data_IF_871078676115
#
_entry.id   IF_871078676115
#
_cell.length_a   1.000
_cell.length_b   1.000
_cell.length_c   1.000
_cell.angle_alpha   90.00
_cell.angle_beta   90.00
_cell.angle_gamma   90.00
#
_symmetry.space_group_name_H-M   'P 1'
#
loop_
_entity.id
_entity.type
_entity.pdbx_description
1 polymer ?
#
# COMPACT_ATOMS: atom_id res chain seq x y z
N UNK A 1 0.81 -2.70 -33.93
CA UNK A 1 1.25 -1.56 -33.47
C UNK A 1 -0.13 -0.50 -33.24
N UNK A 2 0.18 -0.21 -31.35
CA UNK A 2 -1.26 0.08 -31.11
C UNK A 2 -1.36 1.50 -31.43
N UNK A 3 -2.35 2.54 -32.16
CA UNK A 3 -2.79 3.46 -32.37
C UNK A 3 -2.34 4.68 -30.75
N UNK A 4 -1.82 5.60 -30.96
CA UNK A 4 -0.89 6.49 -29.77
C UNK A 4 -2.40 6.70 -29.61
N UNK A 5 -3.06 7.34 -27.89
CA UNK A 5 -4.31 7.46 -27.93
C UNK A 5 -4.25 9.40 -27.32
N UNK A 6 -5.43 10.00 -27.94
CA UNK A 6 -5.62 11.44 -27.96
C UNK A 6 -5.62 11.78 -26.14
N UNK A 7 -4.97 12.87 -26.08
CA UNK A 7 -5.44 13.70 -24.53
C UNK A 7 -5.59 14.49 -24.59
N UNK A 8 -6.76 14.60 -23.79
CA UNK A 8 -7.86 16.21 -23.70
C UNK A 8 -7.41 16.57 -22.52
N UNK A 9 -7.75 18.01 -22.44
CA UNK A 9 -7.57 19.08 -21.20
C UNK A 9 -6.03 18.91 -20.69
N UNK A 10 -5.00 19.24 -21.78
CA UNK A 10 -3.85 19.36 -20.94
C UNK A 10 -3.29 20.64 -20.68
N UNK A 11 -3.32 20.86 -19.35
CA UNK A 11 -2.74 21.98 -18.93
C UNK A 11 -1.33 22.68 -19.41
N UNK A 12 -1.26 23.74 -19.79
CA UNK A 12 -0.20 24.25 -20.84
C UNK A 12 0.86 24.82 -19.63
N UNK A 13 2.10 24.80 -19.88
CA UNK A 13 3.17 25.15 -19.10
C UNK A 13 3.07 26.85 -19.03
N UNK A 14 3.55 27.17 -18.03
CA UNK A 14 3.61 28.64 -17.25
C UNK A 14 4.69 29.05 -18.62
N UNK A 15 4.37 30.72 -18.49
CA UNK A 15 5.24 30.77 -19.71
C UNK A 15 5.88 31.83 -19.25
N UNK A 16 7.81 32.30 -18.77
CA UNK A 16 8.20 33.05 -18.51
C UNK A 16 9.22 33.96 -18.92
N UNK A 17 8.95 35.26 -19.26
CA UNK A 17 9.30 36.25 -19.89
C UNK A 17 10.15 37.04 -19.42
N UNK A 18 11.68 37.30 -19.87
CA UNK A 18 12.46 38.75 -19.17
C UNK A 18 11.91 39.85 -18.58
N UNK A 19 10.69 40.65 -19.60
CA UNK A 19 9.62 41.50 -19.32
C UNK A 19 8.13 41.20 -19.29
N UNK A 20 7.44 41.79 -18.81
CA UNK A 20 6.04 41.24 -18.47
C UNK A 20 5.30 41.78 -20.02
N UNK A 21 5.92 42.52 -20.99
CA UNK A 21 5.70 43.12 -22.69
C UNK A 21 5.91 42.39 -23.58
N UNK A 22 6.90 40.57 -23.02
CA UNK A 22 6.87 39.91 -24.15
C UNK A 22 6.26 39.10 -24.02
N UNK A 23 5.22 39.34 -23.20
CA UNK A 23 4.00 37.91 -22.83
C UNK A 23 3.16 38.18 -23.88
N UNK A 24 2.29 36.35 -24.71
CA UNK A 24 2.11 36.48 -25.57
C UNK A 24 0.41 37.40 -25.53
N UNK A 25 -0.39 38.08 -26.68
CA UNK A 25 -1.38 38.95 -26.19
C UNK A 25 -2.28 38.19 -25.77
N UNK A 26 -2.85 38.36 -24.46
CA UNK A 26 -4.17 37.63 -23.71
C UNK A 26 -3.63 36.75 -22.70
N UNK A 27 -2.48 36.59 -22.70
CA UNK A 27 -1.37 36.29 -21.44
C UNK A 27 -0.64 37.23 -20.79
N UNK A 28 -0.43 38.75 -21.39
CA UNK A 28 -0.49 39.96 -20.70
C UNK A 28 -0.81 39.71 -18.85
N UNK A 29 -0.24 40.41 -18.01
CA UNK A 29 -0.61 40.78 -16.74
C UNK A 29 -1.03 42.04 -16.08
N UNK A 30 -2.16 41.76 -15.81
CA UNK A 30 -2.70 43.52 -15.97
C UNK A 30 -3.16 43.71 -14.71
N UNK A 31 -1.72 44.48 -14.14
CA UNK A 31 -1.74 44.87 -12.41
C UNK A 31 -2.16 46.57 -11.79
N UNK A 32 -2.96 46.68 -10.98
CA UNK A 32 -3.77 47.66 -10.83
C UNK A 32 -2.52 48.83 -10.48
N UNK A 33 -2.88 50.07 -10.60
CA UNK A 33 -2.20 51.06 -10.37
C UNK A 33 -1.56 51.23 -8.77
N UNK A 34 -0.41 50.91 -8.42
CA UNK A 34 0.41 50.64 -7.30
C UNK A 34 0.50 49.62 -6.71
N UNK A 35 0.58 48.69 -7.38
CA UNK A 35 1.30 47.24 -7.62
C UNK A 35 2.11 46.68 -8.70
N UNK A 36 2.80 46.13 -7.91
CA UNK A 36 3.75 45.26 -9.02
C UNK A 36 3.34 43.64 -9.20
N UNK A 37 4.28 43.07 -10.41
CA UNK A 37 3.91 41.85 -10.98
C UNK A 37 4.59 41.26 -9.90
N UNK A 38 4.24 40.06 -9.12
CA UNK A 38 5.33 39.34 -8.45
C UNK A 38 5.38 38.16 -9.14
N UNK A 39 6.70 37.29 -8.27
CA UNK A 39 6.92 35.95 -8.72
C UNK A 39 5.92 34.44 -9.15
N UNK A 40 5.06 35.03 -8.54
CA UNK A 40 3.88 33.67 -8.83
C UNK A 40 2.44 34.37 -9.96
N UNK A 41 3.13 35.54 -10.52
CA UNK A 41 1.77 35.91 -11.51
C UNK A 41 0.97 36.65 -10.37
N UNK A 42 0.87 37.00 -9.17
CA UNK A 42 -0.18 37.86 -8.50
C UNK A 42 0.25 39.35 -8.66
N UNK A 43 -0.56 40.41 -8.52
CA UNK A 43 -0.40 41.96 -8.44
C UNK A 43 -0.46 42.02 -6.68
N UNK A 44 0.79 42.74 -6.26
CA UNK A 44 0.54 43.02 -4.88
C UNK A 44 1.57 44.02 -4.77
N UNK A 45 1.49 44.86 -3.84
CA UNK A 45 2.40 46.16 -2.96
C UNK A 45 3.63 45.23 -2.49
N UNK A 46 3.67 44.11 -2.54
CA UNK A 46 5.05 43.78 -1.41
C UNK A 46 5.49 42.22 -2.35
N UNK A 47 6.65 42.10 -2.83
CA UNK A 47 6.43 40.64 -3.24
C UNK A 47 8.11 40.27 -2.46
N UNK A 48 8.30 40.83 -1.25
CA UNK A 48 9.91 40.35 -0.99
C UNK A 48 9.30 38.60 -0.23
N UNK A 49 8.47 38.02 0.03
CA UNK A 49 8.54 36.68 0.34
C UNK A 49 7.94 35.94 -0.37
N UNK A 50 7.58 36.14 -1.94
CA UNK A 50 7.09 35.62 -2.88
C UNK A 50 7.94 34.79 -3.62
N UNK A 51 8.14 33.61 -3.84
CA UNK A 51 8.54 32.68 -4.30
C UNK A 51 8.47 32.97 -5.65
N UNK A 52 9.98 33.32 -6.69
CA UNK A 52 9.53 33.26 -8.08
C UNK A 52 9.20 31.69 -8.88
N UNK A 53 8.38 31.35 -9.35
CA UNK A 53 7.73 30.33 -10.16
C UNK A 53 8.27 29.78 -11.11
N UNK A 54 9.28 31.12 -12.09
CA UNK A 54 10.04 30.97 -13.06
C UNK A 54 10.93 30.54 -12.86
N UNK A 55 11.71 30.56 -11.83
CA UNK A 55 13.00 30.03 -11.36
C UNK A 55 13.22 28.81 -10.62
N UNK A 56 12.10 28.11 -10.98
CA UNK A 56 12.01 26.47 -10.72
C UNK A 56 12.93 26.23 -9.09
N UNK A 57 12.74 27.30 -8.46
CA UNK A 57 13.25 26.76 -6.74
C UNK A 57 14.83 27.39 -6.82
N UNK A 58 15.79 27.78 -8.07
CA UNK A 58 17.10 28.19 -7.77
C UNK A 58 16.34 29.65 -7.22
N UNK A 59 17.34 30.44 -6.48
CA UNK A 59 17.38 31.81 -6.56
C UNK A 59 17.27 32.77 -7.74
N UNK A 60 18.37 32.22 -8.78
CA UNK A 60 18.42 32.87 -10.10
C UNK A 60 18.35 32.50 -11.27
N UNK A 61 17.96 32.90 -12.32
CA UNK A 61 18.11 32.09 -13.56
C UNK A 61 19.22 32.18 -14.06
N UNK A 62 19.81 30.90 -14.77
CA UNK A 62 21.53 30.57 -15.07
C UNK A 62 22.06 31.31 -16.16
N UNK A 63 21.30 32.49 -16.86
CA UNK A 63 21.55 33.45 -17.72
C UNK A 63 21.24 34.55 -16.72
N UNK A 64 21.11 34.77 -15.51
CA UNK A 64 21.49 36.30 -15.19
C UNK A 64 19.93 37.08 -15.02
N UNK A 65 18.92 36.96 -16.28
CA UNK A 65 17.99 37.63 -16.38
C UNK A 65 16.68 37.55 -15.26
N UNK A 66 15.85 38.47 -14.39
CA UNK A 66 14.80 38.19 -13.45
C UNK A 66 13.64 38.05 -14.76
N UNK A 67 13.14 36.61 -14.33
CA UNK A 67 12.25 35.98 -15.40
C UNK A 67 10.68 36.37 -14.44
N UNK A 68 9.88 36.73 -15.14
CA UNK A 68 8.03 37.65 -14.99
C UNK A 68 7.30 36.82 -15.70
N UNK A 69 6.67 35.86 -14.91
CA UNK A 69 5.42 34.43 -14.94
C UNK A 69 4.05 35.39 -15.90
N UNK A 70 4.28 35.00 -16.81
CA UNK A 70 2.67 35.63 -17.30
C UNK A 70 1.19 35.26 -17.06
N UNK A 71 0.38 35.40 -17.44
CA UNK A 71 -1.01 34.56 -17.07
C UNK A 71 -0.97 33.34 -17.10
N UNK A 72 -1.43 32.27 -16.51
CA UNK A 72 -1.74 31.38 -16.90
C UNK A 72 -2.49 30.62 -18.16
N UNK A 73 -1.78 29.76 -18.62
CA UNK A 73 -2.18 29.57 -20.21
C UNK A 73 -3.40 28.69 -20.24
N UNK A 74 -4.37 28.08 -21.07
CA UNK A 74 -5.44 27.44 -21.03
C UNK A 74 -4.56 26.10 -21.31
N UNK A 75 -6.25 24.83 -21.65
CA UNK A 75 -5.95 23.58 -21.25
C UNK A 75 -5.80 23.50 -22.85
N UNK A 76 -4.95 22.44 -23.75
CA UNK A 76 -5.07 22.17 -25.17
C UNK A 76 -5.04 20.66 -25.26
N UNK A 77 -5.79 20.05 -26.35
CA UNK A 77 -6.30 18.53 -26.84
C UNK A 77 -4.67 18.26 -27.60
N UNK A 78 -4.25 17.34 -27.11
CA UNK A 78 -2.76 16.24 -28.06
C UNK A 78 -3.70 15.32 -28.33
N UNK A 79 -3.10 15.37 -30.26
CA UNK A 79 -3.44 14.15 -30.76
C UNK A 79 -2.56 12.83 -30.82
N UNK A 80 -2.43 12.00 -30.68
CA UNK A 80 -1.43 10.85 -30.71
C UNK A 80 -0.59 11.08 -29.69
N UNK A 81 -0.79 11.26 -28.79
CA UNK A 81 0.17 11.43 -27.31
C UNK A 81 0.73 10.40 -26.75
N UNK A 82 2.34 10.73 -27.36
CA UNK A 82 3.70 10.07 -26.34
C UNK A 82 4.24 10.55 -25.29
N UNK A 83 3.91 9.39 -24.52
CA UNK A 83 4.40 9.90 -23.38
C UNK A 83 6.05 9.92 -23.02
N UNK A 84 6.82 9.27 -23.57
CA UNK A 84 8.12 9.57 -23.85
C UNK A 84 8.83 11.16 -24.23
N UNK A 85 7.47 11.57 -25.17
CA UNK A 85 8.04 13.22 -25.66
C UNK A 85 6.81 14.36 -24.90
N UNK A 86 6.42 13.77 -23.90
CA UNK A 86 5.13 14.91 -23.13
C UNK A 86 5.40 15.99 -23.33
N UNK A 87 6.75 16.56 -22.35
CA UNK A 87 6.92 18.47 -22.11
C UNK A 87 7.19 18.68 -23.70
N UNK A 88 8.17 18.16 -24.91
CA UNK A 88 8.06 18.63 -25.92
C UNK A 88 6.45 18.93 -26.73
N UNK A 89 5.71 17.78 -26.90
CA UNK A 89 4.24 17.80 -27.58
C UNK A 89 3.35 18.34 -26.44
N UNK A 90 3.65 18.71 -25.53
CA UNK A 90 2.71 19.93 -25.00
C UNK A 90 2.92 20.92 -25.16
N UNK A 91 4.47 21.89 -25.21
CA UNK A 91 4.94 22.77 -25.12
C UNK A 91 4.75 23.01 -27.11
N UNK A 92 4.83 22.17 -27.78
CA UNK A 92 4.15 22.15 -29.42
C UNK A 92 3.04 23.12 -29.60
N UNK A 93 1.99 22.15 -28.91
CA UNK A 93 0.41 22.00 -28.59
C UNK A 93 0.12 23.49 -28.17
N UNK A 94 0.64 23.65 -27.26
CA UNK A 94 0.35 25.26 -26.38
C UNK A 94 1.21 26.52 -27.56
N UNK A 95 2.25 25.77 -27.87
CA UNK A 95 2.76 27.02 -28.80
C UNK A 95 1.90 27.22 -30.35
N UNK A 96 1.07 26.37 -30.68
CA UNK A 96 0.29 26.13 -31.71
C UNK A 96 -0.87 27.50 -31.15
N UNK A 97 -1.21 26.98 -29.87
CA UNK A 97 -3.15 27.42 -30.09
C UNK A 97 -2.78 29.20 -29.11
N UNK A 98 -1.67 28.99 -29.05
CA UNK A 98 -0.93 30.98 -28.66
C UNK A 98 -0.76 31.43 -29.74
N UNK A 99 -0.26 30.54 -31.32
CA UNK A 99 0.07 31.27 -32.32
C UNK A 99 1.90 31.41 -32.14
N UNK A 100 2.64 31.18 -31.11
CA UNK A 100 3.88 31.79 -30.94
C UNK A 100 5.09 30.86 -32.09
N UNK A 101 6.27 31.62 -32.41
CA UNK A 101 7.00 31.12 -33.10
C UNK A 101 7.54 30.02 -31.97
N UNK A 102 7.75 28.92 -32.61
CA UNK A 102 9.02 28.38 -31.44
C UNK A 102 10.74 28.96 -31.50
N UNK A 103 10.63 30.17 -32.14
CA UNK A 103 12.11 30.61 -32.25
C UNK A 103 12.68 31.64 -31.17
N UNK A 104 11.06 32.06 -30.56
CA UNK A 104 11.26 33.46 -29.51
C UNK A 104 11.33 32.78 -28.36
N UNK A 105 10.57 31.50 -28.00
CA UNK A 105 10.17 31.11 -26.80
C UNK A 105 10.88 29.82 -26.42
N UNK A 106 12.06 29.55 -25.91
CA UNK A 106 12.56 28.23 -25.60
C UNK A 106 12.17 27.60 -24.34
N UNK A 107 12.96 26.13 -23.94
CA UNK A 107 12.66 25.58 -22.67
C UNK A 107 13.72 26.41 -21.38
N UNK A 108 12.87 26.07 -20.29
CA UNK A 108 13.79 26.51 -18.90
C UNK A 108 15.44 26.14 -19.10
N UNK A 109 16.40 26.90 -18.89
CA UNK A 109 17.63 26.73 -18.88
C UNK A 109 18.42 26.81 -20.54
N UNK A 110 17.91 27.28 -21.74
CA UNK A 110 17.93 27.41 -22.93
C UNK A 110 18.22 29.06 -23.09
N UNK A 111 19.16 29.59 -23.61
CA UNK A 111 18.73 31.21 -23.86
C UNK A 111 18.29 31.56 -25.44
N UNK A 112 17.14 32.34 -24.58
CA UNK A 112 15.78 32.97 -25.82
C UNK A 112 16.02 34.30 -25.52
N UNK A 113 15.28 35.01 -26.53
CA UNK A 113 15.87 35.91 -26.86
C UNK A 113 14.22 36.74 -26.18
N UNK A 114 12.87 36.40 -25.90
CA UNK A 114 11.70 37.03 -25.51
C UNK A 114 11.51 36.28 -24.23
N UNK A 115 11.66 35.03 -23.87
CA UNK A 115 10.87 34.06 -22.96
C UNK A 115 11.32 32.86 -22.49
N UNK A 116 10.90 32.07 -21.41
CA UNK A 116 10.79 30.36 -21.73
C UNK A 116 9.39 29.83 -21.64
N UNK A 117 9.40 28.64 -21.25
CA UNK A 117 8.60 27.65 -20.92
C UNK A 117 9.06 27.23 -19.35
N UNK A 118 8.49 27.58 -18.38
CA UNK A 118 8.65 27.09 -17.18
C UNK A 118 8.73 25.29 -17.27
N UNK A 119 9.43 24.77 -17.90
CA UNK A 119 9.52 23.34 -17.74
C UNK A 119 10.34 22.74 -16.91
N UNK A 120 10.13 22.89 -16.10
CA UNK A 120 11.33 23.12 -14.81
C UNK A 120 11.77 21.74 -14.29
N UNK A 121 13.44 21.60 -14.44
CA UNK A 121 13.69 20.25 -14.34
C UNK A 121 12.93 19.72 -13.04
N UNK A 122 12.45 18.73 -13.16
CA UNK A 122 11.94 18.03 -11.94
C UNK A 122 12.97 18.14 -10.90
N UNK A 123 12.91 18.64 -9.47
CA UNK A 123 14.24 18.97 -8.52
C UNK A 123 14.87 16.68 -8.83
N UNK A 124 15.48 17.05 -8.66
CA UNK A 124 16.35 15.22 -8.73
C UNK A 124 16.27 14.66 -7.40
N UNK A 125 14.63 14.24 -7.33
CA UNK A 125 14.93 13.39 -6.33
C UNK A 125 15.11 12.21 -6.53
N UNK A 126 16.27 11.72 -5.90
CA UNK A 126 16.88 10.74 -6.51
C UNK A 126 15.83 9.25 -6.83
N UNK A 127 16.31 8.78 -8.01
CA UNK A 127 15.03 8.17 -8.44
C UNK A 127 14.90 6.34 -7.98
N UNK A 128 15.50 6.48 -6.91
CA UNK A 128 15.34 5.03 -5.60
C UNK A 128 14.79 5.36 -4.42
N UNK A 129 14.06 4.77 -3.95
CA UNK A 129 13.75 4.72 -2.85
C UNK A 129 15.09 4.10 -1.96
N UNK A 130 15.41 4.79 -0.82
CA UNK A 130 16.58 4.32 0.18
C UNK A 130 15.74 3.70 1.09
N UNK A 131 16.68 2.83 2.04
CA UNK A 131 15.85 2.66 3.51
C UNK A 131 15.50 3.51 4.62
N UNK A 132 16.13 4.45 4.51
CA UNK A 132 15.91 5.33 4.99
C UNK A 132 14.70 6.73 5.27
N UNK A 133 13.69 6.25 4.25
CA UNK A 133 12.54 6.44 4.15
C UNK A 133 11.42 6.81 5.31
N UNK A 134 10.95 8.01 5.79
CA UNK A 134 9.70 7.77 7.34
C UNK A 134 9.02 6.60 6.83
N UNK A 135 8.86 6.83 5.89
CA UNK A 135 7.36 5.57 5.29
C UNK A 135 8.19 4.44 5.61
N UNK A 136 8.95 3.65 5.38
CA UNK A 136 9.32 2.55 5.31
C UNK A 136 9.72 2.07 6.87
N UNK A 137 10.42 3.26 7.34
CA UNK A 137 10.70 3.24 8.89
C UNK A 137 10.15 2.57 9.78
N UNK A 138 8.46 3.55 9.50
CA UNK A 138 7.27 3.03 10.07
C UNK A 138 6.70 1.45 9.75
N UNK A 139 6.63 1.14 8.77
CA UNK A 139 6.15 0.03 8.02
C UNK A 139 7.17 -1.16 8.86
N UNK A 140 8.48 -0.56 8.72
CA UNK A 140 9.34 -2.16 8.81
C UNK A 140 8.99 -2.00 10.80
N UNK A 141 9.25 -0.79 11.63
CA UNK A 141 8.61 -0.66 13.17
C UNK A 141 7.94 -1.54 13.40
N UNK A 142 6.86 -1.35 12.56
CA UNK A 142 5.52 -1.53 13.14
C UNK A 142 5.46 -3.13 12.86
N UNK A 143 5.92 -3.43 11.94
CA UNK A 143 5.77 -4.42 11.13
C UNK A 143 6.66 -5.80 12.37
N UNK A 144 7.84 -5.09 12.85
CA UNK A 144 9.06 -6.56 13.93
C UNK A 144 8.58 -5.71 14.92
N UNK A 145 7.55 -5.08 15.36
CA UNK A 145 6.69 -4.98 17.18
C UNK A 145 6.04 -5.86 17.15
N UNK A 146 4.54 -6.11 16.04
CA UNK A 146 3.85 -7.21 15.48
C UNK A 146 4.84 -8.41 15.47
N UNK A 147 5.41 -8.76 14.90
CA UNK A 147 6.16 -10.36 15.03
C UNK A 147 7.04 -10.49 16.31
N UNK A 148 7.32 -9.51 16.94
CA UNK A 148 8.11 -9.89 18.65
C UNK A 148 6.90 -10.34 19.39
N UNK A 149 5.54 -9.34 19.30
CA UNK A 149 4.87 -9.45 20.04
C UNK A 149 4.07 -11.12 19.74
N UNK A 150 3.91 -11.40 19.16
CA UNK A 150 3.57 -12.73 18.51
C UNK A 150 5.23 -13.77 19.10
N UNK A 151 6.13 -13.61 18.77
CA UNK A 151 6.94 -14.56 18.93
C UNK A 151 6.84 -14.88 20.28
N UNK A 152 6.83 -13.58 21.35
CA UNK A 152 7.20 -13.55 22.54
C UNK A 152 5.64 -14.02 23.12
N UNK A 153 4.27 -14.09 22.71
CA UNK A 153 3.31 -14.66 22.88
C UNK A 153 3.35 -16.49 22.66
N UNK A 154 3.74 -16.92 21.56
CA UNK A 154 3.94 -17.97 21.33
C UNK A 154 4.97 -18.74 22.20
N UNK A 155 5.81 -18.12 22.71
CA UNK A 155 6.68 -18.47 23.31
C UNK A 155 6.09 -18.75 25.15
N UNK A 156 5.60 -18.02 25.62
CA UNK A 156 4.67 -17.84 26.38
C UNK A 156 3.78 -18.82 26.61
N UNK A 157 2.60 -18.73 25.41
CA UNK A 157 1.63 -20.04 25.67
C UNK A 157 2.54 -21.43 25.39
N UNK A 158 2.99 -21.68 24.50
CA UNK A 158 3.76 -23.38 24.81
C UNK A 158 4.66 -23.19 26.25
N UNK A 159 5.00 -22.24 26.88
CA UNK A 159 5.51 -22.79 28.16
C UNK A 159 4.42 -23.07 29.61
N UNK A 160 3.41 -22.12 29.32
CA UNK A 160 2.19 -22.11 29.90
C UNK A 160 1.01 -23.48 29.87
N UNK A 161 1.11 -24.00 28.99
CA UNK A 161 0.25 -24.78 28.23
C UNK A 161 1.18 -26.41 28.47
N UNK A 162 2.53 -26.05 28.63
CA UNK A 162 3.11 -27.54 28.74
C UNK A 162 2.99 -28.51 29.76
N UNK A 163 2.55 -27.82 31.29
CA UNK A 163 2.10 -28.40 32.51
C UNK A 163 0.94 -29.23 31.98
N UNK A 164 -0.39 -28.24 31.44
CA UNK A 164 -1.78 -28.90 31.62
C UNK A 164 -1.54 -29.84 30.14
N UNK A 165 -0.74 -29.84 29.41
CA UNK A 165 -1.02 -30.80 27.87
C UNK A 165 -0.31 -32.62 28.93
N UNK A 166 0.46 -32.16 29.86
CA UNK A 166 0.83 -33.47 30.12
C UNK A 166 -0.36 -33.95 30.79
N UNK A 167 -0.95 -32.85 31.69
CA UNK A 167 -1.88 -33.41 32.26
C UNK A 167 -3.38 -34.29 31.48
N UNK A 168 -3.52 -33.70 30.59
CA UNK A 168 -4.21 -34.07 29.70
C UNK A 168 -4.24 -35.55 28.91
N UNK A 169 -3.13 -35.65 28.51
CA UNK A 169 -2.33 -36.66 28.13
C UNK A 169 -2.58 -38.12 29.13
N UNK A 170 -1.94 -37.68 30.45
CA UNK A 170 -2.13 -38.72 31.37
C UNK A 170 -3.48 -39.16 31.64
N UNK A 171 -4.37 -38.33 31.51
CA UNK A 171 -5.91 -38.58 32.31
C UNK A 171 -6.53 -39.29 30.87
N UNK A 172 -6.23 -38.89 29.66
CA UNK A 172 -6.86 -40.16 28.34
C UNK A 172 -6.41 -41.11 28.64
N UNK A 173 -4.94 -41.57 29.30
CA UNK A 173 -3.98 -43.19 29.38
C UNK A 173 -4.78 -43.72 30.63
N UNK A 174 -5.13 -43.13 31.28
CA UNK A 174 -5.84 -43.72 32.44
C UNK A 174 -7.65 -44.21 31.79
N UNK A 175 -8.25 -43.43 31.32
CA UNK A 175 -9.84 -43.11 30.59
C UNK A 175 -9.14 -44.47 29.59
N UNK A 176 -8.25 -44.98 28.67
CA UNK A 176 -8.43 -45.50 27.42
C UNK A 176 -8.20 -47.09 28.52
N UNK A 177 -7.51 -47.34 29.49
CA UNK A 177 -6.93 -48.84 29.95
C UNK A 177 -8.52 -49.24 30.83
N UNK A 178 -9.10 -48.37 32.14
CA UNK A 178 -9.92 -49.09 32.58
C UNK A 178 -11.65 -49.52 32.07
N UNK A 179 -11.50 -49.08 30.67
CA UNK A 179 -12.72 -49.88 29.87
C UNK A 179 -12.72 -51.11 29.63
N UNK A 180 -11.52 -51.97 29.79
CA UNK A 180 -11.83 -53.38 29.79
C UNK A 180 -12.16 -54.18 30.63
N UNK A 181 -13.96 -53.98 30.89
CA UNK A 181 -14.67 -54.82 32.23
C UNK A 181 -15.57 -55.82 30.61
N UNK A 182 -15.84 -57.04 30.78
CA UNK A 182 -16.50 -57.98 29.63
C UNK A 182 -17.90 -57.73 29.67
N UNK A 183 -17.94 -57.34 27.63
CA UNK A 183 -18.87 -57.04 27.32
C UNK A 183 -20.39 -58.23 27.37
N UNK A 184 -21.34 -57.27 27.90
CA UNK A 184 -23.15 -58.15 27.47
C UNK A 184 -22.95 -56.82 26.76
N UNK A 185 -23.86 -57.92 25.72
CA UNK A 185 -24.12 -57.02 24.46
C UNK A 185 -25.60 -56.55 24.42
N UNK A 186 -25.70 -55.77 24.28
CA UNK A 186 -27.28 -54.49 24.22
C UNK A 186 -26.71 -53.76 23.22
N UNK A 187 -27.85 -53.86 22.04
CA UNK A 187 -27.17 -53.60 21.01
C UNK A 187 -28.19 -51.89 20.73
N UNK A 188 -27.36 -50.83 21.21
CA UNK A 188 -27.22 -49.25 20.49
C UNK A 188 -26.09 -48.71 20.27
N UNK A 189 -26.29 -48.24 18.69
CA UNK A 189 -25.13 -48.13 17.89
C UNK A 189 -24.97 -46.94 18.38
N UNK A 190 -24.42 -46.02 19.79
CA UNK A 190 -23.73 -44.94 19.79
C UNK A 190 -22.22 -45.31 19.59
N UNK A 191 -21.68 -45.17 18.32
CA UNK A 191 -20.12 -45.49 19.03
C UNK A 191 -19.44 -43.88 19.49
N UNK A 192 -19.20 -44.17 20.55
CA UNK A 192 -18.51 -43.34 21.36
C UNK A 192 -17.58 -42.74 20.28
N UNK A 193 -17.69 -41.45 19.60
CA UNK A 193 -17.06 -40.21 18.46
C UNK A 193 -16.56 -39.45 20.05
N UNK A 194 -14.99 -39.74 19.27
CA UNK A 194 -13.55 -39.21 20.17
C UNK A 194 -14.24 -37.72 20.20
N UNK A 195 -15.08 -37.38 21.39
CA UNK A 195 -15.04 -35.72 21.82
C UNK A 195 -13.94 -34.98 22.65
N UNK A 196 -13.33 -34.50 21.95
CA UNK A 196 -11.94 -33.92 22.55
C UNK A 196 -12.65 -32.41 23.21
N UNK A 197 -13.24 -31.92 25.10
CA UNK A 197 -13.25 -31.12 25.35
C UNK A 197 -12.02 -30.23 25.48
N UNK A 198 -11.79 -29.28 25.26
CA UNK A 198 -10.84 -28.01 25.61
C UNK A 198 -10.99 -27.28 26.00
N UNK A 199 -10.68 -26.71 27.68
CA UNK A 199 -11.14 -25.36 28.03
C UNK A 199 -9.33 -24.04 27.90
N UNK A 200 -10.22 -23.41 27.71
CA UNK A 200 -9.56 -21.71 27.45
C UNK A 200 -9.83 -20.60 28.51
N UNK A 201 -9.00 -20.46 29.34
CA UNK A 201 -9.21 -19.13 29.98
C UNK A 201 -8.39 -17.37 29.26
N UNK A 202 -8.85 -16.62 29.25
CA UNK A 202 -8.37 -15.07 28.65
C UNK A 202 -7.15 -14.34 29.50
N UNK A 203 -6.03 -14.64 28.66
CA UNK A 203 -4.77 -13.49 29.64
C UNK A 203 -5.27 -11.95 29.26
N UNK A 204 -4.07 -11.61 30.08
CA UNK A 204 -4.54 -9.75 29.54
C UNK A 204 -3.05 -10.07 28.80
N UNK A 205 -1.99 -10.39 28.34
CA UNK A 205 -1.32 -10.18 27.51
C UNK A 205 -1.78 -11.14 25.99
N UNK A 206 -2.59 -12.00 25.88
CA UNK A 206 -2.89 -12.39 24.71
C UNK A 206 -3.97 -11.95 24.37
N UNK A 207 -4.87 -11.15 25.13
CA UNK A 207 -5.80 -10.14 24.79
C UNK A 207 -5.01 -8.93 24.02
N UNK A 208 -4.25 -8.25 24.65
CA UNK A 208 -3.18 -7.12 24.54
C UNK A 208 -2.89 -7.78 22.64
N UNK A 209 -2.15 -8.66 22.41
CA UNK A 209 -1.19 -9.55 21.83
C UNK A 209 -2.73 -9.63 20.07
N UNK A 210 -3.84 -9.53 20.68
CA UNK A 210 -5.24 -9.65 19.83
C UNK A 210 -5.69 -8.78 19.36
N UNK A 211 -5.91 -7.87 20.32
CA UNK A 211 -5.54 -6.21 19.37
C UNK A 211 -4.49 -5.55 19.15
N UNK A 212 -3.23 -6.16 19.07
CA UNK A 212 -2.60 -5.47 18.37
C UNK A 212 -2.48 -6.09 16.74
N UNK A 213 -2.65 -6.89 16.57
CA UNK A 213 -3.05 -7.56 15.31
C UNK A 213 -4.57 -7.09 14.57
N UNK A 214 -5.86 -6.45 15.65
CA UNK A 214 -6.58 -5.47 14.81
C UNK A 214 -6.07 -4.31 14.27
N UNK A 215 -5.27 -3.63 15.23
CA UNK A 215 -4.94 -2.43 14.77
C UNK A 215 -3.83 -2.41 14.28
N UNK A 216 -2.96 -3.18 13.62
CA UNK A 216 -2.12 -3.54 12.64
C UNK A 216 -2.65 -3.74 11.01
N UNK A 217 -3.62 -4.35 11.21
CA UNK A 217 -5.35 -4.49 9.82
C UNK A 217 -5.83 -3.42 10.14
N UNK A 218 -6.37 -2.58 10.35
CA UNK A 218 -6.67 -0.99 10.57
C UNK A 218 -5.71 -0.29 9.89
N UNK A 219 -4.14 -0.32 10.37
CA UNK A 219 -3.41 0.10 9.98
C UNK A 219 -2.57 0.08 8.30
N UNK A 220 -2.98 -1.01 8.01
CA UNK A 220 -3.12 -1.65 6.61
C UNK A 220 -3.76 -0.84 5.52
N UNK A 221 -5.20 -0.32 6.05
CA UNK A 221 -6.32 0.15 5.36
C UNK A 221 -6.30 1.48 5.26
N UNK A 222 -5.40 2.55 6.40
CA UNK A 222 -5.11 3.99 6.56
C UNK A 222 -4.07 4.05 5.72
N UNK A 223 -2.63 3.21 5.70
CA UNK A 223 -1.93 3.17 4.26
C UNK A 223 -2.35 3.07 3.55
N UNK A 224 -3.00 2.34 2.82
CA UNK A 224 -3.51 2.00 1.38
C UNK A 224 -4.60 3.11 1.26
N UNK A 225 -4.84 3.99 2.06
CA UNK A 225 -6.05 5.11 2.03
C UNK A 225 -4.72 6.49 1.94
N UNK A 226 -3.97 6.37 2.30
CA UNK A 226 -3.31 7.74 2.39
C UNK A 226 -2.49 7.58 0.87
N UNK A 227 -1.79 6.25 0.82
CA UNK A 227 -1.04 6.64 -1.19
C UNK A 227 -2.01 6.78 -1.47
N UNK A 228 -3.48 6.03 -1.96
CA UNK A 228 -4.06 6.49 -2.83
C UNK A 228 -4.29 8.66 -2.99
N UNK A 229 -4.89 8.68 -1.56
CA UNK A 229 -5.06 9.96 -1.65
C UNK A 229 -3.67 10.82 -1.74
N UNK A 230 -2.34 10.38 -1.78
CA UNK A 230 -1.04 11.00 -2.22
C UNK A 230 -1.00 11.07 -3.64
N UNK A 231 -1.69 10.09 -4.40
CA UNK A 231 -1.49 9.72 -5.57
C UNK A 231 -2.44 10.46 -6.43
N UNK A 232 -3.52 11.32 -5.75
CA UNK A 232 -4.28 12.74 -6.19
C UNK A 232 -3.82 13.74 -5.67
N UNK A 233 -2.88 13.47 -5.12
CA UNK A 233 -2.35 14.96 -4.47
C UNK A 233 -2.62 15.46 -3.12
N UNK A 234 -4.17 14.87 -2.59
CA UNK A 234 -4.70 15.59 -1.83
C UNK A 234 -4.33 15.61 -0.24
N UNK A 235 -2.61 14.95 -0.34
CA UNK A 235 -2.07 14.96 1.15
C UNK A 235 -0.90 15.81 1.39
N UNK A 236 -0.41 15.45 0.27
CA UNK A 236 0.91 16.90 0.30
C UNK A 236 0.66 18.17 -0.91
N UNK A 237 -0.56 17.91 -1.11
CA UNK A 237 -0.67 19.10 -2.47
C UNK A 237 0.33 19.12 -3.46
N UNK A 238 0.83 17.97 -3.89
CA UNK A 238 1.33 17.70 -4.74
C UNK A 238 1.18 16.17 -5.06
N UNK A 239 0.89 16.28 -6.69
CA UNK A 239 0.56 14.63 -6.83
C UNK A 239 1.84 13.97 -7.04
N UNK A 240 1.54 12.88 -5.90
CA UNK A 240 3.01 11.46 -5.94
C UNK A 240 3.74 12.61 -5.28
N UNK A 241 3.52 13.11 -3.90
CA UNK A 241 4.35 14.39 -3.22
C UNK A 241 4.87 13.43 -2.34
N UNK A 242 4.29 12.01 -1.64
CA UNK A 242 4.72 11.07 -0.94
C UNK A 242 6.25 10.47 -2.01
N UNK A 243 5.64 10.03 -3.08
CA UNK A 243 6.40 9.32 -3.91
C UNK A 243 7.72 10.44 -4.66
N UNK A 244 8.08 11.38 -4.37
CA UNK A 244 8.85 12.35 -4.94
C UNK A 244 8.13 12.73 -5.84
N UNK A 245 7.37 13.14 -6.15
CA UNK A 245 6.47 13.31 -7.35
C UNK A 245 6.79 12.51 -9.26
N UNK A 246 7.24 11.18 -8.79
CA UNK A 246 7.48 10.08 -9.38
C UNK A 246 6.13 9.18 -9.47
N UNK A 247 5.73 9.12 -10.80
CA UNK A 247 4.50 8.06 -11.20
C UNK A 247 4.97 6.75 -10.89
N UNK A 248 6.34 5.81 -11.40
CA UNK A 248 6.83 5.23 -11.31
C UNK A 248 6.95 4.49 -9.91
N UNK A 249 7.81 5.21 -9.24
CA UNK A 249 8.07 4.95 -8.05
C UNK A 249 6.66 5.16 -6.95
N UNK A 250 5.58 5.83 -7.18
CA UNK A 250 4.48 5.59 -6.38
C UNK A 250 3.90 4.41 -6.77
N UNK A 251 3.73 3.93 -8.06
CA UNK A 251 3.29 2.55 -8.33
C UNK A 251 3.51 1.47 -7.63
N UNK A 252 5.65 1.28 -8.14
CA UNK A 252 5.90 0.46 -7.23
C UNK A 252 5.87 0.37 -5.61
N UNK A 253 5.44 1.28 -4.65
CA UNK A 253 5.40 1.43 -3.49
C UNK A 253 3.88 0.66 -2.88
N UNK A 254 3.32 1.21 -4.35
CA UNK A 254 1.64 0.88 -3.91
C UNK A 254 1.57 -0.60 -4.15
N UNK A 255 2.31 -0.76 -5.10
CA UNK A 255 2.12 -2.52 -5.52
C UNK A 255 2.56 -3.61 -4.34
N UNK A 256 3.68 -3.07 -3.80
CA UNK A 256 4.53 -4.00 -2.63
C UNK A 256 3.47 -4.05 -1.70
N UNK A 257 3.08 -2.76 -1.26
CA UNK A 257 2.43 -2.34 -0.10
C UNK A 257 1.05 -3.30 -0.01
N UNK A 258 0.36 -3.12 -1.27
CA UNK A 258 -0.63 -4.05 -1.23
C UNK A 258 -0.85 -5.74 -1.13
N UNK A 259 0.54 -6.22 -1.66
CA UNK A 259 0.69 -7.50 -1.81
C UNK A 259 0.80 -7.94 -0.08
N UNK A 260 1.58 -7.11 0.43
CA UNK A 260 2.41 -7.42 1.84
C UNK A 260 0.55 -7.23 2.43
N UNK A 261 -0.14 -6.04 2.16
CA UNK A 261 -1.62 -6.39 2.93
C UNK A 261 -2.40 -7.57 2.56
N UNK A 262 -2.27 -8.02 1.27
CA UNK A 262 -2.93 -8.84 0.91
C UNK A 262 -2.74 -10.27 1.50
N UNK A 263 -1.51 -10.36 1.57
CA UNK A 263 -0.85 -11.73 2.70
C UNK A 263 -1.04 -11.47 3.64
N UNK A 264 -1.21 -10.37 4.65
CA UNK A 264 -1.57 -10.45 5.99
C UNK A 264 -3.03 -10.45 6.18
N UNK A 265 -4.16 -10.00 5.21
CA UNK A 265 -5.36 -10.53 5.60
C UNK A 265 -5.74 -11.83 5.30
N UNK A 266 -5.01 -12.65 4.19
CA UNK A 266 -5.12 -13.65 3.71
C UNK A 266 -5.07 -14.50 5.05
N UNK A 267 -3.46 -14.49 5.86
CA UNK A 267 -3.00 -15.08 6.54
C UNK A 267 -4.43 -14.86 8.03
N UNK A 268 -5.25 -13.88 8.09
CA UNK A 268 -5.70 -13.30 9.42
C UNK A 268 -7.23 -14.42 8.60
N UNK A 269 -7.50 -14.19 7.68
CA UNK A 269 -8.97 -14.95 7.24
C UNK A 269 -8.31 -16.33 7.34
N UNK A 270 -7.22 -16.93 6.87
CA UNK A 270 -7.54 -18.43 7.14
C UNK A 270 -7.42 -19.06 8.69
N UNK A 271 -6.74 -18.54 9.31
CA UNK A 271 -6.82 -18.45 10.62
C UNK A 271 -7.98 -17.86 11.38
N UNK A 272 -8.77 -17.02 11.03
CA UNK A 272 -10.09 -16.38 11.86
C UNK A 272 -10.46 -17.30 13.13
N UNK A 273 -11.06 -18.70 12.54
CA UNK A 273 -11.78 -19.55 13.20
C UNK A 273 -10.96 -19.87 14.59
N UNK A 274 -9.51 -19.89 14.65
CA UNK A 274 -8.74 -20.54 15.85
C UNK A 274 -8.37 -18.99 16.21
N UNK A 275 -8.16 -17.79 15.75
CA UNK A 275 -7.47 -17.05 15.94
C UNK A 275 -7.94 -16.21 17.20
N UNK A 276 -9.25 -16.40 17.78
CA UNK A 276 -9.71 -16.08 19.34
C UNK A 276 -9.00 -17.10 20.38
N UNK A 277 -9.20 -18.39 19.63
CA UNK A 277 -8.44 -19.66 21.35
C UNK A 277 -6.94 -19.60 20.67
N UNK A 278 -6.24 -18.81 19.79
CA UNK A 278 -4.66 -18.88 19.66
C UNK A 278 -4.32 -17.66 20.55
N UNK A 279 -5.17 -16.76 20.60
CA UNK A 279 -4.97 -15.52 21.64
C UNK A 279 -5.17 -15.95 23.35
N UNK A 280 -5.53 -16.99 23.78
CA UNK A 280 -6.82 -17.95 25.12
C UNK A 280 -5.15 -19.15 25.43
N UNK A 281 -4.65 -19.15 26.69
CA UNK A 281 -4.26 -19.74 26.90
C UNK A 281 -5.51 -21.23 27.75
N UNK A 282 -4.66 -22.09 27.09
CA UNK A 282 -5.17 -23.68 27.41
C UNK A 282 -4.92 -23.83 28.82
N UNK A 283 -6.40 -24.48 29.40
CA UNK A 283 -6.68 -24.91 31.29
C UNK A 283 -7.68 -25.80 30.84
N UNK A 284 -7.80 -26.21 32.24
CA UNK A 284 -8.78 -28.12 32.34
C UNK A 284 -10.30 -27.30 32.31
N UNK A 285 -11.21 -28.12 31.52
CA UNK A 285 -12.19 -27.49 31.31
C UNK A 285 -13.46 -26.92 32.35
N UNK A 286 -13.24 -27.63 33.24
CA UNK A 286 -14.00 -26.71 34.79
C UNK A 286 -13.38 -25.33 35.44
N UNK A 287 -12.22 -25.29 34.82
CA UNK A 287 -11.42 -23.71 35.19
C UNK A 287 -11.79 -22.69 33.92
N UNK A 288 -11.99 -23.66 32.61
CA UNK A 288 -12.01 -22.43 31.57
C UNK A 288 -13.60 -21.57 31.37
N UNK A 289 -12.83 -20.22 31.23
CA UNK A 289 -14.26 -19.27 30.69
C UNK A 289 -14.88 -19.98 29.36
N UNK A 290 -14.29 -20.09 28.68
CA UNK A 290 -15.01 -20.98 27.41
C UNK A 290 -14.15 -22.25 26.96
N UNK A 291 -15.45 -23.27 26.93
CA UNK A 291 -15.13 -24.35 26.02
C UNK A 291 -15.46 -24.61 24.72
N UNK A 292 -13.82 -25.23 24.14
CA UNK A 292 -13.71 -25.49 22.52
C UNK A 292 -14.81 -27.26 22.07
N UNK A 293 -15.13 -27.47 21.87
CA UNK A 293 -15.84 -29.30 21.97
C UNK A 293 -15.80 -29.03 20.26
N UNK A 294 -13.94 -29.92 20.30
CA UNK A 294 -13.58 -30.94 18.94
C UNK A 294 -14.41 -31.97 18.67
N UNK A 295 -14.97 -32.29 17.58
CA UNK A 295 -15.64 -33.89 17.13
C UNK A 295 -15.01 -33.53 16.13
N UNK A 296 -14.01 -35.11 15.60
CA UNK A 296 -13.51 -35.53 14.63
C UNK A 296 -14.58 -35.75 13.63
N UNK A 297 -15.08 -35.14 12.45
CA UNK A 297 -16.34 -35.30 11.78
C UNK A 297 -15.30 -36.74 10.86
N UNK A 298 -15.39 -38.01 11.31
CA UNK A 298 -15.39 -39.09 9.98
C UNK A 298 -15.30 -38.20 8.74
N UNK A 299 -14.45 -38.25 7.91
CA UNK A 299 -15.03 -37.98 6.29
C UNK A 299 -15.57 -38.93 5.93
N UNK A 300 -17.26 -38.76 5.90
CA UNK A 300 -17.58 -39.81 4.86
C UNK A 300 -17.43 -39.44 3.73
N UNK A 301 -16.57 -39.99 3.05
CA UNK A 301 -16.35 -40.27 1.66
C UNK A 301 -16.94 -40.27 1.03
N UNK A 302 -17.81 -39.86 0.26
CA UNK A 302 -18.70 -39.81 -1.14
C UNK A 302 -17.55 -39.75 -1.85
N UNK A 303 -17.17 -41.55 -2.04
CA UNK A 303 -16.37 -41.66 -3.47
C UNK A 303 -17.33 -42.07 -4.11
N UNK A 304 -17.85 -41.21 -5.17
CA UNK A 304 -18.79 -41.62 -6.52
C UNK A 304 -18.28 -40.58 -7.17
N UNK A 305 -17.20 -39.94 -7.41
CA UNK A 305 -16.73 -39.54 -8.19
C UNK A 305 -15.25 -39.49 -8.75
N UNK A 306 -15.54 -40.42 -10.61
CA UNK A 306 -14.67 -40.61 -11.13
C UNK A 306 -13.75 -39.97 -12.01
N UNK A 307 -12.95 -39.10 -10.97
CA UNK A 307 -12.02 -38.05 -11.01
C UNK A 307 -10.59 -38.56 -10.99
N UNK A 308 -9.84 -38.37 -12.77
CA UNK A 308 -8.45 -38.98 -13.03
C UNK A 308 -7.53 -38.06 -12.05
N UNK A 309 -8.05 -37.10 -10.50
CA UNK A 309 -6.72 -36.73 -10.04
C UNK A 309 -7.06 -37.54 -8.94
N UNK A 310 -7.69 -38.06 -8.68
CA UNK A 310 -7.89 -39.25 -7.33
C UNK A 310 -7.12 -40.37 -7.91
N UNK A 311 -7.70 -40.82 -9.07
CA UNK A 311 -6.36 -41.89 -9.56
C UNK A 311 -5.09 -41.62 -9.83
N UNK A 312 -5.21 -40.49 -9.42
CA UNK A 312 -3.31 -40.10 -9.50
C UNK A 312 -2.69 -39.94 -8.50
N UNK A 313 -3.49 -40.15 -7.40
CA UNK A 313 -3.22 -39.50 -5.41
C UNK A 313 -3.09 -41.05 -5.28
N UNK A 314 -4.14 -41.77 -5.78
CA UNK A 314 -4.22 -43.42 -5.27
C UNK A 314 -2.78 -43.83 -5.75
N UNK A 315 -2.49 -43.76 -6.69
CA UNK A 315 -0.96 -44.58 -7.46
C UNK A 315 -0.15 -43.62 -7.34
N UNK A 316 -0.06 -42.63 -6.55
CA UNK A 316 0.93 -42.26 -5.45
C UNK A 316 1.09 -42.90 -4.31
N UNK A 317 0.14 -43.18 -3.96
CA UNK A 317 0.31 -43.57 -2.52
C UNK A 317 0.52 -44.76 -2.10
N UNK A 318 -0.14 -45.74 -3.35
CA UNK A 318 -0.06 -47.08 -3.54
C UNK A 318 1.94 -47.73 -3.93
N UNK A 319 2.64 -46.31 -4.44
CA UNK A 319 4.01 -46.02 -4.64
C UNK A 319 4.69 -46.24 -3.45
N UNK A 320 4.11 -45.91 -2.12
CA UNK A 320 5.76 -46.21 -1.00
C UNK A 320 5.80 -47.87 -0.81
N UNK A 321 7.09 -48.06 -1.09
CA UNK A 321 7.32 -49.71 -0.43
C UNK A 321 7.11 -49.74 0.74
N UNK A 322 6.46 -50.87 1.35
CA UNK A 322 6.59 -51.50 2.53
C UNK A 322 8.45 -51.25 3.11
N UNK A 323 8.14 -50.77 4.21
CA UNK A 323 9.58 -51.03 4.87
C UNK A 323 9.21 -51.63 5.81
N UNK A 324 9.97 -53.05 5.77
CA UNK A 324 9.86 -53.82 6.59
C UNK A 324 10.54 -53.83 8.17
#
# INVERSE_FOLDING_TARGET
QCPLLNKQDMSCPLICTTKPEYCPPGLEPDCPRGQSLCGDGTCQKDCSLILNQCNCGAETYPYGAPLYPCKASGTVDIPSFNPSNKSALVIDACARSLNLSQSDYGVWGEDNSKGVWADCPKKGYPRNFTYTEPLWLVIWTVAAAEVFLLLTWTMFKRFAERNVGVHISSNRSQMSDEKKLPQVDIQEGVREEDFQLKGYSDHVYGTLAFYSVIFVSVGWVVLLSVITADYYGKITGIEKGLAKANASLSGYFFIITWYLAVLWFLVNNVFRARLRNFFRVLCLPHQGNVVQVERRLDATLMLDDNSALLALVHRWETRKPSTG
#
